data_IF_331954596178
#
_entry.id   IF_331954596178
#
_cell.length_a   1.000
_cell.length_b   1.000
_cell.length_c   1.000
_cell.angle_alpha   90.00
_cell.angle_beta   90.00
_cell.angle_gamma   90.00
#
_symmetry.space_group_name_H-M   'P 1'
#
loop_
_entity.id
_entity.type
_entity.pdbx_description
1 polymer ?
#
# COMPACT_ATOMS: atom_id res chain seq x y z
N UNK A 1 -18.46 42.31 7.30
CA UNK A 1 -18.25 41.06 6.51
C UNK A 1 -19.78 39.94 7.24
N UNK A 2 -20.85 39.62 6.66
CA UNK A 2 -21.40 38.39 7.00
C UNK A 2 -21.34 37.11 7.26
N UNK A 3 -21.51 36.65 8.51
CA UNK A 3 -20.88 35.19 9.35
C UNK A 3 -21.25 34.50 8.63
N UNK A 4 -20.77 34.11 7.53
CA UNK A 4 -20.58 32.77 6.89
C UNK A 4 -19.59 31.93 7.71
N UNK A 5 -20.12 30.92 8.05
CA UNK A 5 -19.30 29.84 8.83
C UNK A 5 -18.70 28.71 8.21
N UNK A 6 -17.79 28.11 8.55
CA UNK A 6 -17.47 27.19 7.91
C UNK A 6 -16.65 26.35 8.98
N UNK A 7 -16.74 24.93 9.06
CA UNK A 7 -16.22 23.97 9.98
C UNK A 7 -15.28 23.25 9.16
N UNK A 8 -14.18 23.50 10.09
CA UNK A 8 -12.50 22.94 8.83
C UNK A 8 -12.73 21.43 9.57
N UNK A 9 -12.24 20.76 8.92
CA UNK A 9 -11.92 19.46 9.03
C UNK A 9 -10.37 18.82 9.18
N UNK A 10 -9.78 19.45 9.07
CA UNK A 10 -8.48 20.11 9.19
C UNK A 10 -7.53 20.71 10.27
N UNK A 11 -6.13 21.01 10.67
CA UNK A 11 -5.59 21.62 11.35
C UNK A 11 -5.91 22.05 12.86
N UNK A 12 -5.70 22.93 13.27
CA UNK A 12 -5.39 23.39 14.95
C UNK A 12 -7.00 23.67 15.04
N UNK A 13 -7.74 23.85 14.04
CA UNK A 13 -9.58 24.93 13.69
C UNK A 13 -10.46 23.34 13.73
N UNK A 14 -9.27 22.08 13.95
CA UNK A 14 -10.86 21.10 13.51
C UNK A 14 -11.45 20.46 14.02
N UNK A 15 -13.10 20.83 13.50
CA UNK A 15 -14.53 20.33 14.35
C UNK A 15 -14.84 21.93 15.05
N UNK A 16 -14.36 22.66 14.35
CA UNK A 16 -14.77 24.40 14.55
C UNK A 16 -14.57 24.72 14.55
N UNK A 17 -16.31 25.77 14.42
CA UNK A 17 -17.09 26.66 13.48
C UNK A 17 -16.63 27.87 13.51
N UNK A 18 -15.45 28.28 12.36
CA UNK A 18 -15.09 29.19 12.06
C UNK A 18 -15.70 29.94 11.44
N UNK A 19 -15.21 31.59 11.38
CA UNK A 19 -16.35 32.20 10.15
C UNK A 19 -14.81 32.51 8.89
N UNK A 20 -15.60 33.10 7.95
CA UNK A 20 -14.52 33.25 7.23
C UNK A 20 -13.34 34.48 7.37
N UNK A 21 -13.89 35.12 8.32
CA UNK A 21 -12.49 36.46 8.45
C UNK A 21 -11.56 36.00 9.93
N UNK A 22 -11.96 34.75 10.17
CA UNK A 22 -11.16 34.61 11.16
C UNK A 22 -9.79 33.56 10.25
N UNK A 23 -10.35 32.81 9.49
CA UNK A 23 -9.57 32.03 8.36
C UNK A 23 -9.00 32.84 7.80
N UNK A 24 -9.37 34.00 6.74
CA UNK A 24 -8.38 34.80 6.21
C UNK A 24 -7.35 35.49 7.30
N UNK A 25 -7.72 35.52 8.46
CA UNK A 25 -6.68 36.62 9.11
C UNK A 25 -5.43 35.65 10.00
N UNK A 26 -5.47 34.05 9.54
CA UNK A 26 -4.94 33.18 10.55
C UNK A 26 -4.12 32.87 9.28
N UNK A 27 -2.60 31.78 10.07
CA UNK A 27 -1.35 31.58 9.00
C UNK A 27 -1.79 31.12 8.13
N UNK A 28 -2.73 30.81 7.95
CA UNK A 28 -3.15 29.88 6.32
C UNK A 28 -2.96 30.71 5.08
N UNK A 29 -2.61 32.49 4.99
CA UNK A 29 -2.66 33.05 3.99
C UNK A 29 -1.71 33.76 4.08
N UNK A 30 -0.88 33.91 3.19
CA UNK A 30 -0.10 35.15 3.36
C UNK A 30 -0.41 36.66 2.94
N UNK A 31 0.12 37.80 3.08
CA UNK A 31 -0.89 38.86 3.27
C UNK A 31 -1.30 39.49 1.21
N UNK A 32 -0.07 38.88 0.75
CA UNK A 32 -0.70 39.18 -0.72
C UNK A 32 -1.69 38.25 -0.54
N UNK A 33 -1.73 36.69 -0.36
CA UNK A 33 -3.17 36.23 -0.90
C UNK A 33 -4.35 37.11 -0.41
N UNK A 34 -4.46 37.10 1.00
CA UNK A 34 -5.39 38.58 1.84
C UNK A 34 -5.71 39.45 1.23
N UNK A 35 -4.84 40.09 0.73
CA UNK A 35 -5.20 40.86 -0.25
C UNK A 35 -5.56 41.05 -1.71
N UNK A 36 -5.56 40.44 -2.15
CA UNK A 36 -5.77 39.71 -3.26
C UNK A 36 -7.60 39.13 -3.44
N UNK A 37 -7.86 38.50 -2.55
CA UNK A 37 -9.04 37.71 -2.09
C UNK A 37 -10.04 38.97 -1.50
N UNK A 38 -9.18 39.73 -0.16
CA UNK A 38 -10.07 41.10 -0.30
C UNK A 38 -10.62 41.52 -1.32
N UNK A 39 -9.76 42.03 -2.29
CA UNK A 39 -9.70 43.01 -3.44
C UNK A 39 -10.92 42.28 -4.53
N UNK A 40 -10.71 40.99 -4.65
CA UNK A 40 -12.02 40.43 -5.70
C UNK A 40 -13.10 40.02 -5.22
N UNK A 41 -13.22 39.96 -3.73
CA UNK A 41 -14.59 39.91 -3.06
C UNK A 41 -15.10 41.45 -3.01
N UNK A 42 -14.80 42.52 -3.42
CA UNK A 42 -14.74 43.76 -3.05
C UNK A 42 -14.82 44.46 -4.33
N UNK A 43 -14.38 44.22 -5.41
CA UNK A 43 -14.77 44.41 -6.82
C UNK A 43 -16.18 43.45 -7.33
N UNK A 44 -16.58 42.77 -6.20
CA UNK A 44 -17.69 41.66 -6.89
C UNK A 44 -17.59 40.25 -8.21
N UNK A 45 -16.37 40.22 -8.44
CA UNK A 45 -15.79 39.32 -9.21
C UNK A 45 -15.64 38.15 -8.41
N UNK A 46 -15.98 38.03 -7.73
CA UNK A 46 -15.91 36.72 -6.42
C UNK A 46 -16.87 36.86 -5.60
N UNK A 47 -17.68 35.79 -5.72
CA UNK A 47 -19.28 35.92 -4.88
C UNK A 47 -19.03 35.11 -3.61
N UNK A 48 -19.22 34.64 -2.44
CA UNK A 48 -19.24 34.40 -1.05
C UNK A 48 -18.86 32.90 -0.92
N UNK A 49 -19.84 32.11 -1.77
CA UNK A 49 -19.28 30.74 -2.42
C UNK A 49 -18.18 30.62 -2.61
N UNK A 50 -17.59 31.34 -3.89
CA UNK A 50 -16.56 30.99 -4.69
C UNK A 50 -15.23 31.18 -3.65
N UNK A 51 -15.42 32.09 -2.73
CA UNK A 51 -14.22 32.77 -2.44
C UNK A 51 -14.17 31.41 -0.87
N UNK A 52 -15.39 30.92 -0.18
CA UNK A 52 -15.44 29.89 0.79
C UNK A 52 -14.65 28.67 -0.17
N UNK A 53 -14.63 28.37 -1.21
CA UNK A 53 -14.22 27.46 -1.92
C UNK A 53 -12.72 27.02 -2.15
N UNK A 54 -12.19 28.54 -2.27
CA UNK A 54 -10.73 29.22 -2.36
C UNK A 54 -10.13 28.59 -1.13
N UNK A 55 -10.23 29.00 -0.44
CA UNK A 55 -9.90 29.08 0.95
C UNK A 55 -9.87 27.86 2.15
N UNK A 56 -10.90 27.13 1.72
CA UNK A 56 -10.64 25.59 2.00
C UNK A 56 -10.07 24.86 0.90
N UNK A 57 -9.63 25.41 -0.28
CA UNK A 57 -8.29 24.77 -0.58
C UNK A 57 -7.29 24.93 -0.14
N UNK A 58 -7.04 26.38 0.05
CA UNK A 58 -5.41 26.78 0.50
C UNK A 58 -5.21 26.47 1.35
N UNK A 59 -6.47 26.34 2.95
CA UNK A 59 -6.33 25.55 4.12
C UNK A 59 -5.70 23.93 4.01
N UNK A 60 -6.45 23.50 2.89
CA UNK A 60 -6.06 21.72 3.04
C UNK A 60 -5.02 21.89 1.99
N UNK A 61 -4.71 22.39 1.08
CA UNK A 61 -3.33 22.32 0.79
C UNK A 61 -2.30 22.59 1.59
N UNK A 62 -2.28 24.13 2.42
CA UNK A 62 -1.28 24.21 3.36
C UNK A 62 -1.42 22.92 4.63
N UNK A 63 -2.64 22.41 4.80
CA UNK A 63 -2.39 21.19 5.95
C UNK A 63 -2.03 20.01 5.23
N UNK A 64 -2.15 19.65 4.19
CA UNK A 64 -1.60 18.78 3.58
C UNK A 64 -0.25 18.59 3.35
N UNK A 65 0.32 20.36 2.70
CA UNK A 65 2.14 20.29 2.76
C UNK A 65 2.94 20.18 4.11
N UNK A 66 1.86 20.51 5.12
CA UNK A 66 2.61 20.72 6.59
C UNK A 66 2.37 19.28 7.00
N UNK A 67 1.69 18.30 6.84
CA UNK A 67 1.47 16.83 6.86
C UNK A 67 2.57 16.20 6.10
N UNK A 68 2.78 16.51 5.32
CA UNK A 68 3.36 16.14 3.90
C UNK A 68 5.24 16.45 4.40
N UNK A 69 5.37 17.78 5.37
CA UNK A 69 6.55 17.88 6.01
C UNK A 69 6.68 17.25 7.08
N UNK A 70 5.85 16.94 7.87
CA UNK A 70 6.47 15.99 9.76
C UNK A 70 5.98 14.79 9.49
N UNK A 71 5.16 13.92 8.99
CA UNK A 71 4.50 12.66 8.72
C UNK A 71 5.20 11.44 7.57
N UNK A 72 5.71 10.50 7.30
CA UNK A 72 5.89 9.61 6.41
C UNK A 72 4.76 9.35 5.70
N UNK A 73 4.99 9.57 4.08
CA UNK A 73 4.12 8.53 3.21
C UNK A 73 3.53 6.95 3.11
N UNK A 74 2.79 6.33 4.01
CA UNK A 74 2.55 4.87 4.14
C UNK A 74 2.04 4.04 2.92
N UNK A 75 1.29 3.44 3.36
CA UNK A 75 0.77 2.56 2.02
C UNK A 75 -0.68 3.46 1.23
N UNK A 76 -1.41 4.01 2.69
CA UNK A 76 -2.62 4.55 2.45
C UNK A 76 -2.90 5.69 2.62
N UNK A 77 -2.34 5.76 3.74
CA UNK A 77 -2.79 7.04 4.89
C UNK A 77 -1.04 7.31 5.29
N UNK A 78 -0.90 8.85 5.90
CA UNK A 78 0.58 9.29 6.46
C UNK A 78 0.61 8.59 7.71
N UNK A 79 1.82 8.19 7.94
CA UNK A 79 2.32 7.49 9.24
C UNK A 79 3.16 8.91 10.05
N UNK A 80 2.53 9.00 11.19
CA UNK A 80 3.66 10.16 11.97
C UNK A 80 4.91 9.25 12.53
N UNK A 81 5.65 10.01 13.21
CA UNK A 81 6.59 10.02 13.46
C UNK A 81 6.74 8.70 14.97
N UNK A 82 5.93 9.20 15.66
CA UNK A 82 5.68 8.38 16.69
C UNK A 82 5.52 6.68 16.62
N UNK A 83 4.44 6.71 15.58
CA UNK A 83 4.42 5.50 15.14
C UNK A 83 5.44 4.80 14.97
N UNK A 84 6.29 5.43 13.54
CA UNK A 84 7.78 4.74 13.60
C UNK A 84 8.09 3.83 14.58
N UNK A 85 8.31 5.31 15.49
CA UNK A 85 9.40 4.73 17.10
C UNK A 85 8.72 3.89 17.54
N UNK A 86 7.58 3.89 17.94
CA UNK A 86 6.39 2.93 19.38
C UNK A 86 6.22 1.61 18.06
N UNK A 87 7.01 1.20 16.57
CA UNK A 87 7.11 0.32 16.18
C UNK A 87 8.48 -0.45 16.10
N UNK A 88 9.32 0.25 16.69
CA UNK A 88 10.63 0.64 16.64
C UNK A 88 11.55 0.38 15.01
N UNK A 89 10.71 0.80 14.27
CA UNK A 89 11.28 1.23 13.02
C UNK A 89 12.54 2.39 13.28
N UNK A 90 12.30 3.08 13.55
CA UNK A 90 13.71 4.03 13.85
C UNK A 90 13.85 3.93 15.37
N UNK A 91 15.44 4.40 15.72
CA UNK A 91 15.56 4.79 16.98
C UNK A 91 15.73 6.27 17.76
N UNK A 92 15.78 6.31 18.62
CA UNK A 92 15.28 7.22 19.42
C UNK A 92 16.07 8.61 18.98
N UNK A 93 17.46 8.11 18.40
CA UNK A 93 18.35 9.66 18.22
C UNK A 93 17.40 10.17 17.10
N UNK A 94 17.09 9.09 15.86
CA UNK A 94 16.61 9.63 14.71
C UNK A 94 15.02 10.72 15.10
N UNK A 95 14.62 9.62 15.93
CA UNK A 95 13.13 10.04 16.19
C UNK A 95 13.20 11.75 16.63
N UNK A 96 14.21 11.73 17.89
CA UNK A 96 14.45 13.45 18.39
C UNK A 96 15.04 14.07 17.34
N UNK A 97 16.06 14.00 15.96
CA UNK A 97 16.33 14.53 15.15
C UNK A 97 14.89 14.95 14.41
N UNK A 98 13.78 14.39 14.33
CA UNK A 98 12.61 14.49 13.77
C UNK A 98 11.67 15.75 14.28
N UNK A 99 11.53 15.62 15.87
CA UNK A 99 11.04 16.27 16.34
C UNK A 99 11.89 17.15 16.89
N UNK A 100 12.93 18.00 16.76
CA UNK A 100 13.71 18.99 16.46
C UNK A 100 13.64 19.99 15.55
N UNK A 101 13.18 19.06 13.81
CA UNK A 101 13.28 19.87 12.40
C UNK A 101 14.55 19.23 12.14
N UNK A 102 15.88 18.88 12.74
CA UNK A 102 16.71 18.88 12.05
C UNK A 102 16.89 17.96 10.68
N UNK A 103 16.15 17.06 10.73
CA UNK A 103 16.32 15.75 9.43
C UNK A 103 14.58 16.06 9.27
N UNK A 104 14.17 15.56 8.22
CA UNK A 104 12.76 15.49 7.58
C UNK A 104 12.31 14.29 7.26
N UNK A 105 11.07 14.00 6.92
CA UNK A 105 10.14 12.21 6.91
C UNK A 105 10.89 11.60 5.71
N UNK A 106 10.96 12.98 4.55
CA UNK A 106 11.60 12.48 3.08
C UNK A 106 13.13 12.38 3.22
N UNK A 107 14.38 12.66 4.09
CA UNK A 107 15.11 11.91 4.11
C UNK A 107 15.16 10.58 4.94
N UNK A 108 14.45 10.54 5.99
CA UNK A 108 14.90 9.21 6.91
C UNK A 108 13.72 7.99 6.02
N UNK A 109 12.93 8.44 5.03
CA UNK A 109 12.54 7.25 4.29
C UNK A 109 13.43 6.57 3.13
N UNK A 110 14.22 7.66 2.52
CA UNK A 110 15.46 7.48 1.71
C UNK A 110 16.18 6.05 2.37
N UNK A 111 16.37 6.03 3.81
CA UNK A 111 16.87 4.98 4.44
C UNK A 111 16.24 3.27 4.17
N UNK A 112 16.81 2.23 3.17
CA UNK A 112 16.48 1.26 3.05
C UNK A 112 15.57 0.40 4.14
N UNK A 113 16.14 0.30 5.48
CA UNK A 113 15.44 0.07 6.49
C UNK A 113 14.27 0.18 7.11
N UNK A 114 14.29 2.25 6.35
CA UNK A 114 12.79 2.48 7.11
C UNK A 114 11.67 2.64 5.88
N UNK A 115 12.16 2.41 4.64
CA UNK A 115 11.53 2.90 3.36
C UNK A 115 10.79 1.25 3.28
N UNK A 116 11.45 -0.11 3.89
CA UNK A 116 10.63 -0.96 3.46
C UNK A 116 9.71 -1.15 4.38
N UNK A 117 9.42 -0.70 5.30
CA UNK A 117 7.96 -0.40 6.70
C UNK A 117 7.10 0.43 5.83
N UNK A 118 7.45 1.36 4.96
CA UNK A 118 6.72 1.83 4.99
C UNK A 118 6.10 2.07 3.24
N UNK A 119 6.55 2.13 2.11
CA UNK A 119 5.76 1.22 0.73
C UNK A 119 6.08 0.16 0.84
N UNK A 120 7.59 -0.15 0.60
CA UNK A 120 8.26 -0.96 0.45
C UNK A 120 8.09 -1.56 -1.01
N UNK A 121 9.45 -1.74 -1.94
CA UNK A 121 9.66 -2.66 -2.83
C UNK A 121 10.32 -3.85 -3.04
N UNK A 122 9.85 -4.58 -2.07
CA UNK A 122 9.87 -5.86 -0.85
C UNK A 122 9.34 -7.44 -1.73
N UNK A 123 8.33 -6.77 -2.55
CA UNK A 123 7.76 -8.11 -2.93
C UNK A 123 7.82 -8.35 -4.52
N UNK A 124 7.93 -9.70 -5.02
CA UNK A 124 7.60 -9.63 -6.81
C UNK A 124 6.97 -8.62 -7.77
N UNK A 125 8.14 -8.28 -7.91
CA UNK A 125 6.84 -6.99 -8.90
C UNK A 125 6.33 -6.85 -10.68
N UNK A 126 7.43 -8.29 -10.79
CA UNK A 126 7.07 -8.78 -12.24
C UNK A 126 8.08 -10.23 -12.97
N UNK A 127 7.64 -10.07 -13.99
CA UNK A 127 8.49 -11.30 -14.88
C UNK A 127 9.62 -10.48 -15.53
N UNK A 128 10.69 -11.23 -15.50
CA UNK A 128 11.52 -11.08 -16.71
C UNK A 128 11.85 -12.16 -17.20
N UNK A 129 12.04 -12.14 -18.76
CA UNK A 129 11.63 -13.57 -19.87
C UNK A 129 13.06 -13.39 -20.25
N UNK A 130 13.88 -14.30 -20.00
CA UNK A 130 15.19 -14.50 -20.17
C UNK A 130 16.21 -14.37 -21.91
N UNK A 131 14.83 -15.29 -22.54
CA UNK A 131 15.43 -15.32 -24.31
C UNK A 131 15.21 -14.14 -24.54
N UNK A 132 14.60 -12.91 -24.32
CA UNK A 132 14.21 -12.15 -24.98
C UNK A 132 14.43 -10.60 -24.35
N UNK A 133 15.47 -10.94 -23.39
CA UNK A 133 15.89 -10.01 -22.22
C UNK A 133 14.56 -8.97 -21.89
N UNK A 134 13.39 -9.72 -21.77
CA UNK A 134 12.13 -8.54 -21.78
C UNK A 134 11.82 -8.08 -19.99
N UNK A 135 11.45 -7.43 -19.59
CA UNK A 135 10.99 -7.12 -17.95
C UNK A 135 9.49 -6.76 -18.62
N UNK A 136 8.64 -7.53 -18.15
CA UNK A 136 7.36 -6.79 -17.67
C UNK A 136 6.33 -7.28 -16.70
N UNK A 137 5.05 -6.74 -16.41
CA UNK A 137 4.20 -6.99 -15.13
C UNK A 137 3.60 -8.14 -15.51
N UNK A 138 3.37 -9.19 -14.41
CA UNK A 138 2.75 -10.32 -13.82
C UNK A 138 1.49 -10.29 -14.68
N UNK A 139 0.60 -9.28 -14.90
CA UNK A 139 -0.72 -9.46 -15.87
C UNK A 139 -0.21 -9.52 -17.32
N UNK A 140 0.84 -8.63 -17.89
CA UNK A 140 1.35 -8.78 -19.37
C UNK A 140 1.37 -10.46 -19.32
N UNK A 141 2.03 -10.26 -18.57
CA UNK A 141 3.06 -12.30 -18.78
C UNK A 141 1.87 -12.94 -18.44
N UNK A 142 0.98 -13.01 -17.90
CA UNK A 142 -0.37 -13.90 -17.76
C UNK A 142 -1.63 -13.44 -19.56
N UNK A 143 -1.26 -12.29 -20.01
CA UNK A 143 -2.26 -11.99 -21.60
C UNK A 143 -0.98 -12.48 -22.44
N UNK A 144 0.18 -12.80 -22.46
CA UNK A 144 0.83 -13.26 -22.95
C UNK A 144 0.80 -14.83 -23.21
N UNK A 145 0.45 -15.12 -22.42
CA UNK A 145 0.31 -16.77 -22.07
C UNK A 145 1.50 -17.41 -21.64
N UNK A 146 3.07 -16.64 -21.14
CA UNK A 146 4.11 -17.06 -20.50
C UNK A 146 3.60 -17.49 -18.65
N UNK A 147 2.46 -16.93 -18.06
CA UNK A 147 2.08 -17.85 -16.79
C UNK A 147 0.63 -18.09 -17.08
N UNK A 148 0.37 -19.44 -16.38
CA UNK A 148 -1.20 -19.69 -16.24
C UNK A 148 -1.94 -18.43 -15.29
N UNK A 149 -2.91 -18.64 -15.45
CA UNK A 149 -3.71 -18.14 -15.00
C UNK A 149 -4.01 -17.78 -13.79
N UNK A 150 -4.31 -19.35 -12.57
CA UNK A 150 -4.19 -19.00 -11.67
C UNK A 150 -2.20 -18.76 -10.96
N UNK A 151 -1.33 -18.77 -11.52
CA UNK A 151 0.23 -18.50 -10.93
C UNK A 151 0.09 -17.36 -11.37
N UNK A 152 -0.42 -16.31 -12.06
CA UNK A 152 -0.66 -14.99 -12.63
C UNK A 152 -1.10 -14.11 -11.67
N UNK A 153 -2.63 -14.80 -11.59
CA UNK A 153 -3.49 -14.27 -10.18
C UNK A 153 -3.06 -14.34 -8.66
N UNK A 154 -2.23 -15.57 -8.70
CA UNK A 154 -1.84 -16.16 -6.85
C UNK A 154 -0.51 -14.32 -7.08
N UNK A 155 -0.09 -14.22 -7.51
CA UNK A 155 0.94 -13.21 -7.50
C UNK A 155 0.48 -12.07 -7.58
N UNK A 156 -0.41 -11.45 -8.04
CA UNK A 156 -0.96 -10.58 -8.38
C UNK A 156 -1.78 -10.17 -7.28
N UNK A 157 -2.23 -10.75 -6.41
CA UNK A 157 -3.18 -10.85 -4.88
C UNK A 157 -2.17 -10.96 -4.13
N UNK A 158 -1.03 -11.39 -3.94
CA UNK A 158 0.01 -10.92 -3.36
C UNK A 158 0.80 -9.76 -3.00
N UNK A 159 0.69 -8.89 -4.70
CA UNK A 159 1.24 -7.60 -4.91
C UNK A 159 0.21 -7.15 -4.37
N UNK A 160 -1.51 -7.08 -4.66
CA UNK A 160 -2.56 -6.42 -3.76
C UNK A 160 -2.38 -6.50 -2.63
N UNK A 161 -1.92 -7.48 -1.94
CA UNK A 161 -2.03 -7.45 0.04
C UNK A 161 -0.39 -7.19 0.48
N UNK A 162 0.00 -7.28 -0.39
CA UNK A 162 1.48 -6.36 0.33
C UNK A 162 1.60 -5.14 -0.57
N UNK A 163 0.85 -4.07 -0.95
CA UNK A 163 0.50 -2.98 -0.56
C UNK A 163 -0.10 -2.57 -2.26
N UNK A 164 0.55 -2.56 -3.15
CA UNK A 164 0.52 -1.37 -4.36
C UNK A 164 0.74 -3.18 -5.62
N UNK A 165 -0.35 -2.63 -6.80
CA UNK A 165 0.14 -3.24 -8.02
C UNK A 165 1.45 -3.22 -8.84
N UNK A 166 2.19 -3.46 -8.95
CA UNK A 166 3.54 -2.71 -9.66
C UNK A 166 3.38 -2.96 -11.25
N UNK A 167 4.01 -1.84 -11.40
CA UNK A 167 4.61 -1.54 -12.84
C UNK A 167 6.19 -1.67 -13.15
N UNK A 168 6.71 -2.56 -13.35
CA UNK A 168 7.96 -3.08 -12.90
C UNK A 168 8.67 -2.12 -14.43
N UNK A 169 8.01 -1.21 -15.00
CA UNK A 169 9.07 -0.85 -16.45
C UNK A 169 8.95 0.51 -16.38
N UNK A 170 7.78 0.81 -16.23
CA UNK A 170 7.17 2.82 -15.28
C UNK A 170 7.76 2.50 -14.15
N UNK A 171 8.32 1.65 -13.07
CA UNK A 171 8.73 1.89 -11.82
C UNK A 171 7.35 2.38 -10.72
N UNK A 172 6.09 2.21 -10.84
CA UNK A 172 4.98 2.78 -10.29
C UNK A 172 4.06 1.64 -9.94
N UNK A 173 4.16 2.00 -8.52
CA UNK A 173 2.88 1.47 -7.48
C UNK A 173 2.23 2.25 -7.52
N UNK A 174 0.63 1.51 -7.58
CA UNK A 174 -0.58 1.87 -7.49
C UNK A 174 -1.76 0.78 -6.96
N UNK A 175 -2.19 1.33 -6.33
CA UNK A 175 -3.66 0.68 -5.68
C UNK A 175 -4.32 -0.07 -6.84
N UNK A 176 -5.41 -0.48 -6.24
CA UNK A 176 -6.14 -1.64 -7.32
C UNK A 176 -6.86 -0.84 -8.12
N UNK A 177 -7.35 -0.29 -7.47
CA UNK A 177 -8.63 1.09 -8.48
C UNK A 177 -7.61 1.97 -9.49
N UNK A 178 -6.28 2.14 -8.87
CA UNK A 178 -5.58 3.12 -9.86
C UNK A 178 -5.28 2.18 -10.88
N UNK A 179 -4.92 0.88 -10.77
CA UNK A 179 -3.55 -0.26 -11.77
C UNK A 179 -4.89 -0.63 -12.99
N UNK A 180 -6.24 -0.77 -12.13
CA UNK A 180 -7.35 -1.06 -13.57
C UNK A 180 -7.70 0.51 -14.23
N UNK A 181 -7.93 1.57 -13.55
CA UNK A 181 -7.90 2.77 -14.31
C UNK A 181 -6.90 3.15 -15.41
N UNK A 182 -5.16 2.63 -15.17
CA UNK A 182 -4.35 2.68 -15.77
C UNK A 182 -4.09 1.69 -16.67
N UNK A 183 -4.72 0.04 -16.88
CA UNK A 183 -4.75 -0.47 -17.93
C UNK A 183 -3.82 -1.33 -17.31
N UNK A 184 -3.17 -1.58 -16.15
CA UNK A 184 -1.87 -1.70 -15.77
C UNK A 184 -2.63 -3.86 -15.43
N UNK A 185 -3.70 -3.60 -15.07
CA UNK A 185 -4.44 -4.60 -14.85
C UNK A 185 -5.48 -5.12 -15.17
N UNK A 186 -6.60 -5.82 -15.77
CA UNK A 186 -7.71 -5.74 -16.34
C UNK A 186 -9.26 -5.55 -15.53
N UNK A 187 -10.04 -5.41 -15.56
CA UNK A 187 -11.33 -5.41 -14.78
C UNK A 187 -12.14 -6.54 -14.86
N UNK A 188 -11.10 -7.60 -14.89
CA UNK A 188 -11.97 -9.28 -14.97
C UNK A 188 -10.90 -9.58 -13.58
N UNK A 189 -10.09 -9.00 -12.78
CA UNK A 189 -9.29 -9.37 -11.72
C UNK A 189 -9.82 -8.33 -10.51
N UNK A 190 -10.24 -6.87 -10.86
CA UNK A 190 -10.89 -6.27 -10.18
C UNK A 190 -11.18 -6.83 -8.74
N UNK A 191 -12.35 -7.39 -8.79
CA UNK A 191 -13.04 -7.83 -7.46
C UNK A 191 -12.07 -8.60 -6.94
N UNK A 192 -11.31 -9.31 -7.40
CA UNK A 192 -10.36 -10.62 -6.48
C UNK A 192 -9.30 -9.73 -5.94
N UNK A 193 -8.75 -8.77 -6.72
CA UNK A 193 -7.10 -8.37 -6.76
C UNK A 193 -7.94 -7.13 -5.13
N UNK A 194 -9.22 -6.51 -5.39
CA UNK A 194 -9.80 -5.76 -4.18
C UNK A 194 -10.37 -6.37 -2.84
N UNK A 195 -10.79 -7.55 -3.18
CA UNK A 195 -10.82 -8.88 -1.93
C UNK A 195 -9.14 -8.59 -1.20
N UNK A 196 -7.69 -9.17 -2.01
CA UNK A 196 -6.22 -9.37 -1.36
C UNK A 196 -6.31 -7.79 -0.79
N UNK A 197 -6.45 -6.52 -1.65
CA UNK A 197 -5.74 -5.08 -1.20
C UNK A 197 -6.63 -4.94 0.47
N UNK A 198 -7.57 -5.74 0.46
CA UNK A 198 -8.48 -5.64 1.58
C UNK A 198 -7.14 -5.86 2.95
N UNK A 199 -6.30 -6.58 2.54
CA UNK A 199 -4.89 -7.36 3.75
C UNK A 199 -4.19 -5.96 4.03
N UNK A 200 -4.65 -4.79 3.20
CA UNK A 200 -3.52 -3.76 3.50
C UNK A 200 -4.75 -2.31 4.04
N UNK A 201 -5.68 -2.54 3.67
CA UNK A 201 -6.70 -1.24 3.59
C UNK A 201 -7.51 -1.73 5.22
N UNK A 202 -7.46 -2.87 5.54
CA UNK A 202 -8.16 -3.63 6.77
C UNK A 202 -9.23 -4.38 6.54
N UNK A 203 -9.55 -5.06 7.30
CA UNK A 203 -11.05 -5.72 6.98
C UNK A 203 -12.18 -5.36 8.30
N UNK A 204 -13.04 -5.14 7.92
CA UNK A 204 -14.37 -4.03 9.16
C UNK A 204 -14.77 -5.99 9.66
N UNK A 205 -14.95 -5.69 10.88
CA UNK A 205 -15.50 -6.44 12.15
C UNK A 205 -16.74 -6.41 12.73
N UNK A 206 -17.61 -7.36 11.71
CA UNK A 206 -18.67 -7.00 11.72
C UNK A 206 -19.57 -6.59 13.12
N UNK A 207 -19.02 -7.04 14.73
CA UNK A 207 -19.81 -7.01 15.60
C UNK A 207 -19.36 -5.72 16.24
N UNK A 208 -17.88 -5.61 15.78
CA UNK A 208 -17.10 -3.95 16.56
C UNK A 208 -17.14 -2.53 15.65
N UNK A 209 -17.42 -2.92 14.21
CA UNK A 209 -17.51 -1.92 13.03
C UNK A 209 -15.81 -1.23 13.13
N UNK A 210 -14.62 -2.01 14.15
CA UNK A 210 -13.65 -1.35 13.80
C UNK A 210 -12.65 -2.26 13.03
N UNK A 211 -11.91 -1.40 11.96
CA UNK A 211 -10.96 -2.01 10.96
C UNK A 211 -10.16 -3.00 11.74
N UNK A 212 -9.88 -3.99 11.47
CA UNK A 212 -8.81 -5.22 11.69
C UNK A 212 -7.90 -5.79 10.70
N UNK A 213 -6.72 -6.29 11.31
CA UNK A 213 -5.74 -6.99 10.33
C UNK A 213 -6.35 -8.17 9.51
N UNK A 214 -5.33 -8.68 8.79
CA UNK A 214 -5.61 -9.78 7.76
C UNK A 214 -5.63 -11.39 8.74
N UNK A 215 -4.64 -11.01 9.81
CA UNK A 215 -4.53 -12.36 10.75
C UNK A 215 -5.81 -11.95 11.88
N UNK A 216 -6.10 -10.68 12.20
CA UNK A 216 -7.18 -10.94 12.82
C UNK A 216 -8.16 -11.32 12.48
N UNK A 217 -8.56 -10.90 10.73
CA UNK A 217 -9.68 -11.38 10.29
C UNK A 217 -9.87 -13.09 9.67
N UNK A 218 -8.35 -13.70 9.86
CA UNK A 218 -8.39 -14.58 9.99
C UNK A 218 -8.55 -15.96 11.03
N UNK A 219 -8.22 -14.85 12.17
CA UNK A 219 -8.64 -15.72 13.54
C UNK A 219 -9.82 -15.99 13.89
N UNK A 220 -10.92 -14.96 13.26
CA UNK A 220 -12.04 -15.07 13.54
C UNK A 220 -13.01 -15.00 12.63
N UNK A 221 -12.54 -16.11 11.64
CA UNK A 221 -13.03 -17.00 10.53
C UNK A 221 -13.72 -15.66 9.07
N UNK A 222 -13.76 -14.94 9.47
CA UNK A 222 -14.14 -14.13 8.51
C UNK A 222 -13.40 -13.67 6.77
N UNK A 223 -12.48 -14.47 6.80
CA UNK A 223 -11.57 -14.65 5.55
C UNK A 223 -10.89 -16.56 5.76
N UNK A 224 -11.39 -17.55 5.33
CA UNK A 224 -10.45 -18.89 5.20
C UNK A 224 -9.18 -18.48 5.23
N UNK A 225 -9.03 -20.06 5.85
CA UNK A 225 -7.33 -19.89 6.08
C UNK A 225 -6.39 -19.85 4.65
N UNK A 226 -7.22 -21.07 4.01
CA UNK A 226 -6.82 -20.94 2.42
C UNK A 226 -6.43 -19.89 1.56
N UNK A 227 -7.18 -18.65 1.93
CA UNK A 227 -6.53 -17.58 1.29
C UNK A 227 -5.90 -16.37 2.01
N UNK A 228 -6.27 -16.99 3.25
CA UNK A 228 -5.58 -15.95 4.30
C UNK A 228 -3.93 -16.04 4.29
N UNK A 229 -3.58 -16.81 4.75
CA UNK A 229 -2.05 -17.52 4.45
C UNK A 229 -1.24 -17.14 3.67
N UNK A 230 -1.50 -17.26 1.90
CA UNK A 230 -0.87 -16.51 1.11
C UNK A 230 -0.24 -15.34 1.21
N UNK A 231 -1.54 -14.62 1.69
CA UNK A 231 -1.22 -13.29 1.80
C UNK A 231 -0.44 -12.85 2.81
N UNK A 232 -0.89 -13.99 3.86
CA UNK A 232 0.35 -13.37 5.55
C UNK A 232 1.90 -13.66 5.16
N UNK A 233 2.22 -14.79 4.37
CA UNK A 233 3.38 -15.17 3.80
C UNK A 233 3.59 -14.12 3.22
N UNK A 234 3.06 -13.17 2.08
CA UNK A 234 3.75 -12.72 0.95
C UNK A 234 4.08 -11.52 1.60
N UNK A 235 2.90 -11.21 2.92
CA UNK A 235 3.82 -9.97 4.16
C UNK A 235 4.72 -9.78 4.56
N UNK A 236 4.88 -11.16 5.77
CA UNK A 236 5.98 -11.72 6.14
C UNK A 236 7.14 -11.26 5.19
N UNK A 237 7.40 -12.16 3.92
CA UNK A 237 8.68 -11.96 3.29
C UNK A 237 8.85 -10.95 2.29
N UNK A 238 7.85 -9.63 2.61
CA UNK A 238 7.91 -8.45 2.09
C UNK A 238 8.43 -7.12 2.76
N UNK A 239 8.38 -7.33 3.45
CA UNK A 239 8.81 -6.30 4.32
C UNK A 239 8.58 -6.14 6.19
N UNK A 240 7.38 -7.27 6.16
CA UNK A 240 7.07 -6.93 7.85
C UNK A 240 5.42 -7.29 7.27
N UNK A 241 4.43 -7.60 8.65
CA UNK A 241 2.95 -7.81 8.66
C UNK A 241 2.20 -6.28 8.54
N UNK A 242 1.44 -5.84 7.71
CA UNK A 242 0.70 -4.78 7.59
C UNK A 242 0.10 -4.28 9.13
N UNK A 243 -0.12 -3.02 9.40
CA UNK A 243 -0.97 -2.84 10.37
C UNK A 243 -2.19 -1.74 9.72
N UNK A 244 -3.42 -1.95 9.01
CA UNK A 244 -3.78 -1.82 8.00
C UNK A 244 -4.71 -0.47 8.65
N UNK A 245 -4.62 -0.20 10.31
CA UNK A 245 -4.86 1.23 11.03
C UNK A 245 -3.83 2.30 10.86
N UNK A 246 -2.39 1.91 11.05
CA UNK A 246 -1.63 2.64 11.00
C UNK A 246 -0.98 2.89 9.61
N UNK A 247 -1.29 1.99 8.84
CA UNK A 247 -1.14 1.94 6.92
C UNK A 247 0.19 1.85 7.00
N UNK A 248 0.97 1.37 7.65
CA UNK A 248 2.45 0.53 7.42
C UNK A 248 2.63 -0.67 7.80
N UNK A 249 3.94 -1.26 7.46
CA UNK A 249 4.30 -2.39 7.52
C UNK A 249 4.91 -2.53 9.07
N UNK A 250 4.83 -3.62 10.55
CA UNK A 250 5.76 -3.58 11.39
C UNK A 250 6.59 -4.95 11.39
N UNK A 251 7.71 -5.06 12.31
CA UNK A 251 8.83 -6.13 12.14
C UNK A 251 7.74 -7.53 12.86
N UNK A 252 8.16 -8.00 12.36
CA UNK A 252 7.30 -9.73 13.01
C UNK A 252 7.26 -9.86 14.82
N UNK A 253 8.26 -9.19 15.22
CA UNK A 253 8.52 -8.98 16.59
C UNK A 253 7.26 -8.54 17.46
N UNK A 254 7.36 -7.03 16.50
CA UNK A 254 6.66 -5.95 16.85
C UNK A 254 4.83 -6.38 16.31
N UNK A 255 4.80 -7.02 15.63
CA UNK A 255 3.75 -7.78 15.12
C UNK A 255 2.93 -8.38 16.57
N UNK A 256 3.90 -9.60 16.84
CA UNK A 256 3.41 -10.27 18.00
C UNK A 256 3.01 -9.51 19.26
N UNK A 257 3.87 -8.35 19.70
CA UNK A 257 3.20 -7.32 21.01
C UNK A 257 1.89 -6.55 20.45
N UNK A 258 1.98 -6.67 19.50
CA UNK A 258 0.69 -5.71 19.08
C UNK A 258 -1.07 -6.80 18.59
N UNK A 259 -0.27 -8.38 18.40
CA UNK A 259 -1.23 -9.06 18.01
C UNK A 259 -2.05 -8.96 16.77
N UNK A 260 -1.14 -8.85 16.37
CA UNK A 260 -1.67 -8.35 14.52
C UNK A 260 -1.36 -9.67 14.07
N UNK A 261 -0.17 -10.20 14.68
CA UNK A 261 0.06 -11.79 14.14
C UNK A 261 0.71 -12.22 15.33
N UNK A 262 0.64 -13.65 15.29
CA UNK A 262 1.08 -14.72 16.05
C UNK A 262 2.61 -15.82 15.72
N UNK A 263 3.45 -16.09 16.76
CA UNK A 263 4.44 -16.76 16.14
C UNK A 263 4.65 -18.38 16.02
N UNK A 264 3.37 -19.21 16.37
CA UNK A 264 2.59 -19.81 15.87
C UNK A 264 2.53 -20.00 14.36
N UNK A 265 1.65 -19.04 13.62
CA UNK A 265 1.69 -18.97 12.44
C UNK A 265 3.54 -18.60 11.73
N UNK A 266 3.61 -17.94 12.20
CA UNK A 266 5.07 -17.23 11.71
C UNK A 266 6.14 -18.55 11.75
N UNK A 267 5.78 -19.80 12.44
CA UNK A 267 6.66 -20.40 12.48
C UNK A 267 5.77 -21.39 11.45
N UNK A 268 4.84 -22.09 10.89
CA UNK A 268 4.34 -22.31 9.99
C UNK A 268 4.74 -22.06 8.72
N UNK A 269 4.28 -21.05 8.26
CA UNK A 269 4.70 -19.83 7.45
C UNK A 269 6.12 -20.14 6.85
N UNK A 270 6.69 -20.08 8.15
CA UNK A 270 8.49 -20.62 7.67
C UNK A 270 8.87 -22.29 6.68
N UNK A 271 8.36 -22.71 7.67
CA UNK A 271 8.41 -24.56 7.44
C UNK A 271 7.96 -24.62 6.20
N UNK A 272 9.17 -25.54 5.61
CA UNK A 272 8.60 -26.28 3.83
C UNK A 272 7.96 -27.48 3.70
N UNK A 273 7.06 -27.27 4.78
CA UNK A 273 5.57 -28.66 4.29
C UNK A 273 5.05 -28.34 2.96
N UNK A 274 4.56 -29.19 2.98
CA UNK A 274 3.44 -29.51 1.19
C UNK A 274 2.50 -28.61 2.05
N UNK A 275 1.92 -28.60 2.98
CA UNK A 275 0.56 -27.89 3.41
C UNK A 275 0.64 -25.95 3.20
N UNK A 276 2.58 -25.65 3.23
CA UNK A 276 2.36 -24.42 3.44
C UNK A 276 2.97 -23.64 2.08
N UNK A 277 2.84 -24.40 1.04
CA UNK A 277 3.51 -23.87 -0.38
C UNK A 277 2.58 -23.36 -1.21
N UNK A 278 1.50 -22.48 -1.10
CA UNK A 278 0.05 -22.06 -1.59
C UNK A 278 0.69 -21.39 -2.96
N UNK A 279 1.83 -21.20 -3.56
CA UNK A 279 2.39 -20.25 -5.11
C UNK A 279 2.70 -21.84 -5.79
N UNK A 280 2.44 -21.31 -7.16
CA UNK A 280 2.99 -22.23 -8.22
C UNK A 280 4.51 -21.64 -8.52
N UNK A 281 5.63 -22.18 -9.09
CA UNK A 281 6.97 -21.80 -9.75
C UNK A 281 6.55 -22.10 -10.94
N UNK A 282 6.73 -20.93 -11.52
CA UNK A 282 6.36 -20.83 -13.24
C UNK A 282 7.66 -21.70 -14.25
N UNK A 283 8.51 -22.02 -13.58
CA UNK A 283 9.75 -22.25 -14.42
C UNK A 283 9.84 -23.79 -14.01
N UNK A 284 9.46 -24.41 -12.77
CA UNK A 284 8.77 -26.02 -12.70
C UNK A 284 7.84 -26.71 -12.35
N UNK A 285 6.62 -25.65 -12.38
CA UNK A 285 5.20 -26.43 -12.00
C UNK A 285 5.23 -26.57 -10.49
N UNK A 286 6.23 -26.83 -9.99
CA UNK A 286 6.59 -27.20 -8.62
C UNK A 286 5.35 -26.71 -7.61
N UNK A 287 4.78 -27.05 -6.29
CA UNK A 287 4.21 -26.03 -5.38
C UNK A 287 5.34 -24.86 -4.77
N UNK A 288 5.34 -23.60 -4.32
CA UNK A 288 6.16 -23.39 -3.32
C UNK A 288 6.03 -21.78 -2.74
N UNK A 289 6.32 -21.75 -1.66
CA UNK A 289 6.28 -20.46 -0.91
C UNK A 289 6.96 -18.92 -1.48
N UNK A 290 6.12 -18.27 -1.21
CA UNK A 290 5.72 -16.64 -1.56
C UNK A 290 7.99 -16.39 -1.00
N UNK A 291 8.79 -17.13 -0.05
CA UNK A 291 10.15 -17.05 0.25
C UNK A 291 10.64 -17.64 -1.22
N UNK A 292 10.74 -18.54 -1.55
CA UNK A 292 11.18 -19.27 -2.07
C UNK A 292 11.01 -19.02 -3.71
N UNK A 293 9.94 -18.42 -4.16
CA UNK A 293 10.02 -17.62 -5.22
C UNK A 293 10.51 -16.48 -4.86
N UNK A 294 10.42 -15.37 -4.34
CA UNK A 294 11.27 -14.64 -4.28
C UNK A 294 13.02 -14.88 -4.20
N UNK A 295 13.28 -15.70 -3.76
CA UNK A 295 14.87 -15.75 -3.67
C UNK A 295 15.42 -16.61 -4.69
N UNK A 296 14.21 -16.80 -5.75
CA UNK A 296 14.31 -17.10 -6.68
C UNK A 296 14.67 -15.67 -8.19
N UNK A 297 14.22 -14.48 -6.79
CA UNK A 297 13.88 -13.42 -8.09
C UNK A 297 15.41 -12.45 -7.90
N UNK A 298 15.99 -11.62 -9.45
CA UNK A 298 17.08 -10.64 -9.48
C UNK A 298 16.50 -9.53 -9.44
N UNK A 299 17.23 -8.91 -8.89
CA UNK A 299 16.91 -7.50 -8.24
C UNK A 299 17.17 -6.34 -9.60
N UNK A 300 16.31 -6.16 -10.08
CA UNK A 300 16.55 -4.93 -11.31
C UNK A 300 17.18 -3.85 -11.02
N UNK A 301 18.70 -3.52 -11.98
CA UNK A 301 19.29 -2.52 -11.67
C UNK A 301 18.99 -1.25 -11.34
N UNK A 302 17.80 -1.15 -12.55
CA UNK A 302 17.35 0.24 -12.46
C UNK A 302 16.22 0.60 -11.47
N UNK A 303 15.62 0.03 -11.14
CA UNK A 303 14.22 -0.16 -10.04
C UNK A 303 14.25 -0.19 -8.56
N UNK A 304 15.68 -1.38 -8.18
CA UNK A 304 15.51 -1.63 -7.22
C UNK A 304 14.66 -3.26 -6.58
N UNK A 305 13.50 -3.13 -8.04
CA UNK A 305 12.32 -4.50 -7.88
C UNK A 305 12.71 -5.65 -8.03
N UNK A 306 12.06 -6.42 -7.34
CA UNK A 306 12.18 -8.15 -7.22
C UNK A 306 11.85 -8.67 -8.26
N UNK A 307 12.36 -9.01 -9.29
CA UNK A 307 11.59 -9.67 -10.42
C UNK A 307 11.74 -10.96 -11.00
N UNK A 308 10.87 -11.73 -11.24
CA UNK A 308 11.12 -13.12 -11.27
C UNK A 308 11.48 -13.45 -12.74
N UNK A 309 12.94 -14.28 -12.54
CA UNK A 309 13.14 -15.02 -13.80
C UNK A 309 12.30 -15.60 -14.74
N UNK A 310 12.30 -15.78 -15.83
CA UNK A 310 11.36 -16.74 -16.76
C UNK A 310 11.89 -17.67 -18.38
N UNK A 311 12.56 -18.60 -18.29
CA UNK A 311 13.58 -18.96 -19.36
C UNK A 311 12.48 -19.48 -20.38
N UNK A 312 10.91 -20.03 -19.90
CA UNK A 312 10.15 -19.82 -20.99
C UNK A 312 8.46 -20.30 -20.66
N UNK A 313 8.00 -20.09 -21.17
CA UNK A 313 6.62 -20.53 -20.90
C UNK A 313 5.95 -21.41 -20.09
N UNK A 314 5.11 -21.20 -19.12
CA UNK A 314 4.68 -21.83 -18.64
C UNK A 314 4.05 -22.94 -18.88
N UNK A 315 4.19 -24.37 -18.65
CA UNK A 315 3.55 -25.49 -19.22
C UNK A 315 2.00 -25.57 -19.39
N UNK A 316 1.39 -25.59 -20.02
CA UNK A 316 0.05 -25.72 -19.48
C UNK A 316 -0.86 -26.55 -18.70
N UNK A 317 -1.58 -26.47 -18.66
CA UNK A 317 -2.38 -26.98 -17.32
C UNK A 317 -2.74 -28.70 -17.96
N UNK A 318 -2.14 -29.57 -17.30
CA UNK A 318 -2.82 -31.33 -18.16
C UNK A 318 -3.97 -31.86 -17.24
N UNK A 319 -5.34 -31.27 -18.44
CA UNK A 319 -6.68 -31.74 -18.04
C UNK A 319 -6.31 -33.41 -18.43
N UNK A 320 -6.38 -34.51 -17.06
CA UNK A 320 -6.30 -35.80 -17.87
C UNK A 320 -8.00 -35.87 -18.22
N UNK A 321 -7.51 -36.29 -19.80
CA UNK A 321 -8.77 -36.30 -20.17
C UNK A 321 -9.53 -37.40 -19.96
N UNK A 322 -10.77 -37.55 -19.09
CA UNK A 322 -12.15 -38.38 -18.42
C UNK A 322 -12.28 -39.34 -19.61
N UNK A 323 -11.63 -40.47 -20.40
CA UNK A 323 -12.22 -41.34 -21.05
C UNK A 323 -13.80 -41.69 -20.55
N UNK A 324 -14.83 -41.52 -21.12
CA UNK A 324 -15.97 -41.52 -21.08
C UNK A 324 -16.07 -43.17 -21.88
N UNK A 325 -16.03 -44.31 -21.22
CA UNK A 325 -16.21 -45.54 -21.74
C UNK A 325 -17.94 -45.43 -22.59
N UNK A 326 -18.16 -45.57 -23.56
CA UNK A 326 -19.05 -45.49 -24.24
C UNK A 326 -19.13 -47.30 -24.23
#
# INVERSE_FOLDING_TARGET
MTQATVELDYGPFKGRKMTLWEIIHSDYLTEEQRLELIRQFRSGKVTIEKLLKIIITIVEEKEAKKKEQSSFKGLRDHVPADTLFDSKIIDKTTFDLLQQGKTTPKKVSENPNVSKYLQGTESIAGIYLEPTKEKMSIYQAMKKKLLRHNTGLSLLEAQAATGFIVDPVKNQCLSVDEAVKAGLVGPELHEKLLSAEKAVTGYKDPFTGKKISLYEAMQKDLILKEHAIPLLQAQMFSGGIIDPVKSHRVPTDVAYQKNIFSKEVAKTLSESSDDNKPFSDPETDENATYKQLKDKCQKDKDTGLYILPLSKPQSPTIVEKTYLYT
#
